data_IF_970023589433
#
_entry.id   IF_970023589433
#
_cell.length_a   1.000
_cell.length_b   1.000
_cell.length_c   1.000
_cell.angle_alpha   90.00
_cell.angle_beta   90.00
_cell.angle_gamma   90.00
#
_symmetry.space_group_name_H-M   'P 1'
#
loop_
_entity.id
_entity.type
_entity.pdbx_description
1 polymer ?
#
# COMPACT_ATOMS: atom_id res chain seq x y z
N UNK A 1 -1.07 -4.86 11.12
CA UNK A 1 0.11 -5.39 10.34
C UNK A 1 0.50 -3.48 9.87
N UNK A 2 1.90 -4.13 9.87
CA UNK A 2 2.75 -2.21 9.06
C UNK A 2 3.84 -2.21 10.76
N UNK A 3 3.95 -3.30 11.31
CA UNK A 3 5.15 -3.16 12.26
C UNK A 3 7.00 -3.44 11.30
N UNK A 4 8.30 -2.36 11.56
CA UNK A 4 9.34 -3.24 11.44
C UNK A 4 9.47 -4.58 11.14
N UNK A 5 10.01 -5.12 10.71
CA UNK A 5 10.15 -6.30 10.79
C UNK A 5 11.03 -6.64 12.08
N UNK A 6 12.31 -5.79 12.32
CA UNK A 6 13.13 -6.08 14.34
C UNK A 6 12.64 -5.17 14.91
N UNK A 7 11.42 -5.32 15.75
CA UNK A 7 10.93 -4.24 17.05
C UNK A 7 11.22 -4.99 18.21
N UNK A 8 11.48 -3.69 19.07
CA UNK A 8 12.11 -4.17 20.71
C UNK A 8 11.34 -2.80 21.59
N UNK A 9 11.69 -3.02 22.97
CA UNK A 9 10.89 -2.16 23.85
C UNK A 9 12.61 -1.38 24.02
N UNK A 10 13.24 -1.41 23.51
CA UNK A 10 14.38 -0.78 23.76
C UNK A 10 15.79 -0.62 22.30
N UNK A 11 16.30 0.00 21.62
CA UNK A 11 17.02 0.00 20.75
C UNK A 11 18.47 -1.63 20.76
N UNK A 12 18.40 -1.21 21.88
CA UNK A 12 19.76 -2.81 22.04
C UNK A 12 19.11 -3.68 21.85
N UNK A 13 17.94 -3.91 22.03
CA UNK A 13 17.12 -5.42 22.03
C UNK A 13 16.50 -5.42 20.60
N UNK A 14 16.50 -4.54 19.66
CA UNK A 14 16.68 -4.28 18.31
C UNK A 14 17.61 -4.74 17.54
N UNK A 15 18.83 -4.17 18.17
CA UNK A 15 20.10 -4.54 17.77
C UNK A 15 20.13 -6.12 17.59
N UNK A 16 19.79 -6.67 18.81
CA UNK A 16 20.05 -8.18 19.59
C UNK A 16 19.53 -8.93 18.52
N UNK A 17 17.97 -8.61 18.12
CA UNK A 17 16.98 -9.03 16.82
C UNK A 17 17.74 -9.26 15.40
N UNK A 18 18.28 -7.78 14.86
CA UNK A 18 19.09 -7.78 14.13
C UNK A 18 20.24 -8.47 13.59
N UNK A 19 20.99 -8.54 14.99
CA UNK A 19 22.03 -10.13 14.87
C UNK A 19 21.41 -10.93 15.04
N UNK A 20 20.36 -11.52 15.60
CA UNK A 20 20.49 -12.59 15.37
C UNK A 20 19.28 -13.35 14.34
N UNK A 21 19.22 -12.56 13.36
CA UNK A 21 18.19 -12.23 12.13
C UNK A 21 16.76 -13.21 12.79
N UNK A 22 16.53 -12.59 13.77
CA UNK A 22 14.96 -12.80 14.35
C UNK A 22 13.87 -12.29 13.41
N UNK A 23 13.54 -12.53 12.26
CA UNK A 23 12.58 -12.13 11.34
C UNK A 23 11.26 -13.27 11.48
N UNK A 24 10.38 -12.71 11.86
CA UNK A 24 8.82 -12.97 11.63
C UNK A 24 8.27 -12.35 10.67
N UNK A 25 7.40 -13.44 10.01
CA UNK A 25 6.57 -13.02 8.70
C UNK A 25 5.26 -13.19 9.58
N UNK A 26 4.52 -12.14 9.62
CA UNK A 26 3.15 -12.67 9.62
C UNK A 26 2.14 -13.29 8.49
N UNK A 27 1.25 -14.45 9.06
CA UNK A 27 0.27 -15.43 8.47
C UNK A 27 0.07 -14.31 6.93
N UNK A 28 -0.39 -15.23 5.79
CA UNK A 28 -1.61 -14.13 4.93
C UNK A 28 -0.62 -13.14 4.12
N UNK A 29 1.20 -13.47 4.43
CA UNK A 29 1.88 -12.95 3.01
C UNK A 29 1.87 -13.59 1.81
N UNK A 30 1.96 -13.12 0.60
CA UNK A 30 1.70 -14.11 -0.57
C UNK A 30 3.60 -14.96 -0.52
N UNK A 31 3.43 -16.01 -0.85
CA UNK A 31 4.67 -17.06 -0.72
C UNK A 31 5.49 -16.10 -1.67
N UNK A 32 5.18 -15.40 -2.51
CA UNK A 32 6.37 -14.97 -3.26
C UNK A 32 6.77 -13.71 -2.76
N UNK A 33 6.45 -12.78 -2.04
CA UNK A 33 6.61 -11.38 -1.17
C UNK A 33 7.30 -12.31 0.21
N UNK A 34 7.20 -13.29 0.70
CA UNK A 34 7.34 -14.41 1.91
C UNK A 34 9.12 -14.31 0.95
N UNK A 35 9.11 -15.11 0.12
CA UNK A 35 10.43 -15.52 -0.58
C UNK A 35 11.49 -14.49 -0.67
N UNK A 36 11.21 -13.37 -1.47
CA UNK A 36 11.42 -11.89 -1.73
C UNK A 36 12.38 -11.24 -0.15
N UNK A 37 11.14 -11.14 0.88
CA UNK A 37 12.06 -10.05 2.00
C UNK A 37 13.06 -11.29 2.33
N UNK A 38 13.03 -13.14 2.40
CA UNK A 38 13.84 -13.59 2.91
C UNK A 38 14.79 -13.70 1.94
N UNK A 39 14.99 -13.32 1.56
CA UNK A 39 16.15 -12.98 0.07
C UNK A 39 17.24 -11.95 0.64
N UNK A 40 15.84 -10.86 0.76
CA UNK A 40 16.81 -9.28 1.36
C UNK A 40 17.04 -9.55 2.26
N UNK A 41 16.70 -9.94 3.27
CA UNK A 41 17.26 -10.06 5.10
C UNK A 41 17.65 -11.05 5.34
N UNK A 42 19.12 -11.05 4.87
CA UNK A 42 20.16 -11.57 5.12
C UNK A 42 21.51 -10.99 5.47
N UNK A 43 22.53 -11.63 6.38
CA UNK A 43 23.51 -11.05 7.12
C UNK A 43 24.50 -10.64 5.91
N UNK A 44 24.94 -11.34 4.96
CA UNK A 44 26.13 -11.34 4.82
C UNK A 44 25.40 -10.45 3.05
N UNK A 45 26.14 -9.27 2.89
CA UNK A 45 25.78 -8.37 1.92
C UNK A 45 25.72 -9.47 0.14
N UNK A 46 26.74 -9.84 0.08
CA UNK A 46 26.97 -10.77 -1.10
C UNK A 46 26.25 -11.92 -1.72
N UNK A 47 25.76 -12.39 -0.48
CA UNK A 47 24.56 -13.34 -0.50
C UNK A 47 23.15 -13.28 -0.65
N UNK A 48 23.12 -11.42 -0.32
CA UNK A 48 21.75 -10.46 -0.44
C UNK A 48 21.50 -10.67 -1.97
N UNK A 49 19.89 -10.86 -2.06
CA UNK A 49 19.22 -10.34 -3.47
C UNK A 49 19.45 -8.96 -3.94
N UNK A 50 20.12 -8.63 -4.75
CA UNK A 50 20.14 -7.17 -5.13
C UNK A 50 22.01 -6.39 -4.43
N UNK A 51 22.67 -7.16 -3.70
CA UNK A 51 23.49 -7.25 -3.03
C UNK A 51 24.58 -7.18 -4.26
N UNK A 52 24.69 -7.83 -5.05
CA UNK A 52 26.01 -7.91 -6.32
C UNK A 52 25.31 -6.72 -8.06
N UNK A 53 23.94 -7.61 -7.85
CA UNK A 53 22.95 -6.68 -8.85
C UNK A 53 21.85 -6.10 -9.21
N UNK A 54 21.36 -5.43 -9.40
CA UNK A 54 19.87 -4.94 -8.85
C UNK A 54 18.56 -5.60 -9.97
N UNK A 55 19.54 -6.16 -10.96
CA UNK A 55 18.45 -6.94 -11.91
C UNK A 55 18.10 -8.21 -11.13
N UNK A 56 18.50 -8.44 -10.16
CA UNK A 56 17.94 -9.87 -9.68
C UNK A 56 16.63 -9.61 -8.92
N UNK A 57 16.66 -8.27 -8.27
CA UNK A 57 15.33 -7.82 -7.45
C UNK A 57 14.56 -7.89 -8.29
N UNK A 58 14.83 -7.16 -9.70
CA UNK A 58 13.75 -7.16 -10.89
C UNK A 58 13.23 -8.03 -11.17
N UNK A 59 14.02 -9.13 -11.69
CA UNK A 59 13.95 -10.51 -12.07
C UNK A 59 12.66 -11.70 -11.49
N UNK A 60 12.33 -10.86 -9.92
CA UNK A 60 12.37 -12.01 -8.78
C UNK A 60 10.90 -12.05 -9.24
N UNK A 61 10.01 -13.32 -8.66
CA UNK A 61 8.85 -13.80 -9.21
C UNK A 61 7.60 -12.52 -8.41
N UNK A 62 8.30 -12.54 -7.79
CA UNK A 62 7.19 -11.24 -6.39
C UNK A 62 6.67 -9.65 -7.54
N UNK A 63 7.15 -9.53 -8.90
CA UNK A 63 7.70 -8.87 -9.32
C UNK A 63 7.17 -9.43 -11.35
N UNK A 64 6.79 -9.80 -11.22
CA UNK A 64 6.62 -10.93 -12.65
C UNK A 64 5.47 -9.77 -13.05
N UNK A 65 5.57 -9.58 -14.34
CA UNK A 65 4.46 -8.38 -14.99
C UNK A 65 4.47 -6.82 -15.00
N UNK A 66 5.89 -6.49 -13.67
CA UNK A 66 5.47 -5.46 -13.08
C UNK A 66 6.68 -4.55 -14.62
N UNK A 67 6.04 -3.47 -15.56
CA UNK A 67 7.28 -2.77 -15.65
C UNK A 67 7.84 -1.78 -14.98
N UNK A 68 9.25 -1.82 -15.17
CA UNK A 68 9.63 -0.82 -13.84
C UNK A 68 10.06 0.18 -14.43
N UNK A 69 10.13 0.19 -15.88
CA UNK A 69 10.83 1.36 -16.93
C UNK A 69 9.77 2.48 -16.83
N UNK A 70 9.90 3.47 -16.81
CA UNK A 70 9.02 4.70 -16.57
C UNK A 70 7.75 4.72 -15.76
N UNK A 71 8.07 3.62 -14.51
CA UNK A 71 6.78 3.50 -13.69
C UNK A 71 6.64 4.36 -12.56
N UNK A 72 7.73 5.08 -12.27
CA UNK A 72 8.31 6.04 -11.49
C UNK A 72 7.47 7.82 -11.74
N UNK A 73 6.91 7.51 -12.94
CA UNK A 73 6.59 8.99 -14.17
C UNK A 73 4.97 8.63 -14.13
N UNK A 74 4.35 7.32 -13.69
CA UNK A 74 2.74 6.94 -13.32
C UNK A 74 2.17 7.40 -11.94
N UNK A 75 1.21 8.18 -12.46
CA UNK A 75 0.56 8.82 -11.43
C UNK A 75 0.11 7.15 -9.99
N UNK A 76 0.37 7.79 -8.77
CA UNK A 76 -0.07 6.65 -7.94
C UNK A 76 -1.09 6.60 -8.12
N UNK A 77 -1.58 4.66 -8.21
CA UNK A 77 -3.03 4.43 -8.39
C UNK A 77 -4.00 4.22 -6.91
N UNK A 78 -3.38 5.20 -5.84
CA UNK A 78 -4.04 5.26 -4.99
C UNK A 78 -4.51 7.01 -5.11
N UNK A 79 -5.84 7.26 -4.76
CA UNK A 79 -6.29 8.36 -4.71
C UNK A 79 -6.23 9.22 -3.81
N UNK A 80 -5.75 10.57 -3.48
CA UNK A 80 -5.31 11.31 -2.50
C UNK A 80 -6.59 11.13 -1.61
N UNK A 81 -5.85 11.92 -0.01
CA UNK A 81 -7.00 11.89 0.70
C UNK A 81 -8.23 12.56 0.10
N UNK A 82 -7.79 13.61 -0.05
CA UNK A 82 -8.70 14.81 -0.79
C UNK A 82 -9.86 13.92 -1.77
N UNK A 83 -9.25 13.49 -2.63
CA UNK A 83 -10.24 12.44 -3.58
C UNK A 83 -11.00 11.47 -2.94
N UNK A 84 -10.33 10.86 -2.35
CA UNK A 84 -11.40 9.53 -1.09
C UNK A 84 -12.21 10.38 -0.50
N UNK A 85 -12.46 11.63 -0.07
CA UNK A 85 -13.16 12.48 1.03
C UNK A 85 -14.43 12.86 -0.55
N UNK A 86 -13.90 13.20 -1.47
CA UNK A 86 -14.35 13.31 -2.49
C UNK A 86 -15.54 12.21 -2.84
N UNK A 87 -14.95 11.44 -3.22
CA UNK A 87 -15.76 9.89 -3.79
C UNK A 87 -16.76 9.88 -2.67
N UNK A 88 -16.40 9.63 -1.15
CA UNK A 88 -17.24 9.90 -0.14
C UNK A 88 -18.53 10.35 0.04
N UNK A 89 -18.05 11.91 -0.08
CA UNK A 89 -19.34 12.58 0.05
C UNK A 89 -20.32 12.41 -1.74
N UNK A 90 -19.80 12.13 -2.44
CA UNK A 90 -20.28 12.00 -3.91
C UNK A 90 -21.42 11.15 -3.77
N UNK A 91 -20.84 9.38 -2.74
CA UNK A 91 -21.89 8.27 -2.82
C UNK A 91 -22.51 8.56 -1.51
N UNK A 92 -22.49 9.35 -0.74
CA UNK A 92 -23.29 9.86 0.31
C UNK A 92 -24.64 10.81 -0.64
N UNK A 93 -24.11 11.73 -1.16
CA UNK A 93 -25.36 13.20 -1.73
C UNK A 93 -25.85 11.73 -2.55
N UNK A 94 -25.46 10.94 -3.77
CA UNK A 94 -26.28 9.70 -4.78
C UNK A 94 -27.13 9.03 -3.77
N UNK A 95 -26.56 8.59 -2.61
CA UNK A 95 -27.85 7.73 -2.20
C UNK A 95 -28.53 8.92 -1.76
N UNK A 96 -28.94 10.25 -1.01
CA UNK A 96 -29.81 10.93 -1.10
C UNK A 96 -30.47 11.47 -2.12
N UNK A 97 -30.31 11.12 -2.99
CA UNK A 97 -31.15 11.43 -4.65
C UNK A 97 -32.70 11.73 -4.49
N UNK A 98 -32.69 10.22 -3.98
CA UNK A 98 -34.01 10.01 -3.86
C UNK A 98 -34.73 10.16 -2.40
N UNK A 99 -33.90 11.15 -1.57
CA UNK A 99 -34.63 11.86 -0.19
C UNK A 99 -34.81 13.46 -1.12
N UNK A 100 -33.81 13.47 -1.62
CA UNK A 100 -33.58 15.06 -2.62
C UNK A 100 -35.13 14.92 -2.87
N UNK A 101 -35.25 14.09 -4.72
CA UNK A 101 -36.56 14.30 -5.24
C UNK A 101 -37.75 13.84 -4.34
N UNK A 102 -38.01 13.35 -3.20
CA UNK A 102 -39.31 12.95 -2.57
C UNK A 102 -39.04 14.68 -1.94
N UNK A 103 -38.56 15.49 -1.50
CA UNK A 103 -38.74 16.71 -0.25
C UNK A 103 -39.65 17.65 -1.44
N UNK A 104 -40.79 17.72 -0.37
CA UNK A 104 -41.84 18.47 -1.43
C UNK A 104 -41.19 20.13 -1.75
N UNK A 105 -40.15 20.94 -0.75
CA UNK A 105 -39.84 22.31 -0.91
C UNK A 105 -39.03 21.91 -2.28
N UNK A 106 -38.97 20.88 -2.62
CA UNK A 106 -37.89 21.52 -4.07
C UNK A 106 -38.62 21.98 -5.12
N UNK A 107 -40.23 21.94 -5.35
CA UNK A 107 -41.02 23.02 -6.04
C UNK A 107 -41.04 24.35 -6.02
N UNK A 108 -40.22 24.84 -4.74
CA UNK A 108 -39.96 26.16 -4.61
C UNK A 108 -38.35 26.64 -4.88
N UNK A 109 -37.73 25.79 -5.46
CA UNK A 109 -36.58 26.10 -5.90
C UNK A 109 -36.64 26.82 -7.38
N UNK A 110 -35.42 27.86 -7.74
CA UNK A 110 -35.42 28.61 -9.18
C UNK A 110 -34.94 26.95 -9.87
N UNK A 111 -35.45 27.25 -11.73
CA UNK A 111 -35.11 26.00 -12.04
C UNK A 111 -33.86 26.05 -12.13
N UNK A 112 -32.75 26.76 -12.07
CA UNK A 112 -31.54 26.16 -11.91
C UNK A 112 -31.07 25.43 -10.90
N UNK A 113 -31.35 25.75 -9.66
CA UNK A 113 -31.32 24.73 -8.55
C UNK A 113 -32.34 23.53 -8.55
N UNK A 114 -33.18 23.47 -8.98
CA UNK A 114 -34.06 21.99 -9.15
C UNK A 114 -32.88 20.59 -9.65
#
# INVERSE_FOLDING_TARGET
VGCPPFHGASEYLVFQRIIALDLQIPPGIHPQAKDLITRMVVKDPDARLGGRDLEEVRKHPYFEGVAFWDTHKRSSPVLSLADLCLQKVGRKLKGMEKELEAWEGRAALSPELR
#
